data_IF_628582470285
#
_entry.id   IF_628582470285
#
_cell.length_a   1.000
_cell.length_b   1.000
_cell.length_c   1.000
_cell.angle_alpha   90.00
_cell.angle_beta   90.00
_cell.angle_gamma   90.00
#
_symmetry.space_group_name_H-M   'P 1'
#
loop_
_entity.id
_entity.type
_entity.pdbx_description
1 polymer ?
#
# COMPACT_ATOMS: atom_id res chain seq x y z
N UNK A 1 -2.48 25.13 -5.80
CA UNK A 1 -1.53 24.09 -5.06
C UNK A 1 -1.94 24.96 -3.88
N UNK A 2 -2.53 23.93 -2.93
CA UNK A 2 -2.64 24.32 -1.68
C UNK A 2 -2.76 23.60 -0.44
N UNK A 3 -1.41 24.12 0.70
CA UNK A 3 -1.52 23.50 1.73
C UNK A 3 -2.35 22.90 2.82
N UNK A 4 -2.45 22.11 3.26
CA UNK A 4 -3.55 21.31 4.32
C UNK A 4 -2.08 20.05 5.05
N UNK A 5 -3.28 19.76 6.16
CA UNK A 5 -3.23 18.74 6.62
C UNK A 5 -3.85 17.59 7.15
N UNK A 6 -3.35 16.94 5.97
CA UNK A 6 -4.34 15.69 6.16
C UNK A 6 -3.94 14.43 7.16
N UNK A 7 -4.73 13.94 7.56
CA UNK A 7 -4.85 12.39 8.32
C UNK A 7 -3.54 11.49 7.71
N UNK A 8 -2.84 10.72 8.15
CA UNK A 8 -1.99 9.52 7.29
C UNK A 8 -2.87 8.42 6.85
N UNK A 9 -4.02 8.57 7.01
CA UNK A 9 -4.94 7.39 6.75
C UNK A 9 -6.04 7.65 5.70
N UNK A 10 -5.64 8.85 5.03
CA UNK A 10 -5.97 9.55 3.71
C UNK A 10 -5.26 9.51 2.61
N UNK A 11 -4.21 8.87 2.70
CA UNK A 11 -3.04 9.01 1.68
C UNK A 11 -3.35 7.20 1.18
N UNK A 12 -3.02 7.60 -0.04
CA UNK A 12 -3.02 6.12 -1.01
C UNK A 12 -1.88 6.32 -2.01
N UNK A 13 -0.89 5.41 -2.57
CA UNK A 13 -0.22 5.69 -3.10
C UNK A 13 -0.69 5.33 -4.30
N UNK A 14 -0.35 5.80 -5.51
CA UNK A 14 -0.91 5.08 -6.75
C UNK A 14 -0.92 3.43 -7.10
N UNK A 15 -1.46 2.68 -7.41
CA UNK A 15 -1.36 1.54 -7.82
C UNK A 15 0.09 1.44 -8.97
N UNK A 16 -0.24 2.53 -9.56
CA UNK A 16 0.84 2.48 -10.90
C UNK A 16 1.94 2.47 -10.13
N UNK A 17 2.77 3.31 -9.53
CA UNK A 17 3.91 2.91 -8.44
C UNK A 17 4.44 1.84 -7.47
N UNK A 18 5.15 0.89 -8.34
CA UNK A 18 6.01 -0.10 -7.69
C UNK A 18 7.08 -0.18 -6.59
N UNK A 19 7.52 -1.09 -6.16
CA UNK A 19 8.66 -1.56 -5.46
C UNK A 19 9.69 -0.96 -6.17
N UNK A 20 9.68 -1.25 -7.64
CA UNK A 20 10.54 -1.11 -8.56
C UNK A 20 11.23 0.24 -8.71
N UNK A 21 10.05 1.34 -8.86
CA UNK A 21 10.39 2.44 -8.69
C UNK A 21 10.95 3.08 -7.43
N UNK A 22 11.33 2.69 -6.67
CA UNK A 22 11.57 3.35 -4.70
C UNK A 22 12.68 2.45 -4.60
N UNK A 23 13.48 3.04 -4.08
CA UNK A 23 14.15 2.47 -2.67
C UNK A 23 13.90 1.58 -1.36
N UNK A 24 13.52 0.94 -1.52
CA UNK A 24 12.86 -0.07 -0.41
C UNK A 24 13.70 0.11 1.41
N UNK A 25 15.01 -0.01 0.55
CA UNK A 25 15.93 0.77 1.38
C UNK A 25 16.07 1.83 2.35
N UNK A 26 15.99 3.00 1.66
CA UNK A 26 15.64 4.18 1.94
C UNK A 26 14.36 4.48 2.62
N UNK A 27 13.18 3.54 2.33
CA UNK A 27 12.12 3.74 3.26
C UNK A 27 12.29 3.21 4.80
N UNK A 28 13.07 1.90 4.86
CA UNK A 28 13.68 1.57 5.84
C UNK A 28 14.02 2.42 6.96
N UNK A 29 15.02 2.75 6.36
CA UNK A 29 16.15 3.57 6.96
C UNK A 29 15.89 4.85 7.37
N UNK A 30 14.50 5.49 6.77
CA UNK A 30 13.99 6.72 7.13
C UNK A 30 12.70 6.52 8.29
N UNK A 31 11.97 5.14 8.04
CA UNK A 31 11.47 4.70 9.31
C UNK A 31 11.97 4.35 10.32
N UNK A 32 13.21 4.04 10.51
CA UNK A 32 14.08 4.17 11.78
C UNK A 32 14.61 5.30 12.06
N UNK A 33 14.89 6.48 11.01
CA UNK A 33 15.34 7.67 11.64
C UNK A 33 13.76 8.10 12.44
N UNK A 34 12.67 8.18 12.18
CA UNK A 34 11.46 8.66 12.48
C UNK A 34 12.02 7.96 13.92
N UNK A 35 12.07 6.79 14.37
CA UNK A 35 11.86 6.03 15.97
C UNK A 35 12.98 7.08 16.60
N UNK A 36 14.01 7.77 16.05
CA UNK A 36 14.98 8.65 16.52
C UNK A 36 14.51 10.22 17.50
N UNK A 37 13.27 10.28 16.31
CA UNK A 37 12.61 11.91 17.09
C UNK A 37 12.24 12.74 15.59
N UNK A 38 13.24 12.04 14.33
CA UNK A 38 12.80 12.92 13.22
C UNK A 38 12.02 12.69 12.66
N UNK A 39 11.45 14.13 12.31
CA UNK A 39 10.59 14.77 11.53
C UNK A 39 10.09 14.12 10.61
N UNK A 40 9.48 13.74 9.43
CA UNK A 40 9.48 14.26 7.91
C UNK A 40 9.63 15.28 7.21
N UNK A 41 10.69 15.55 6.54
CA UNK A 41 10.96 17.10 6.51
C UNK A 41 10.49 17.64 4.86
N UNK A 42 10.49 16.30 4.16
CA UNK A 42 9.77 16.48 2.60
C UNK A 42 8.35 16.96 2.79
N UNK A 43 8.09 17.70 1.70
CA UNK A 43 6.80 18.32 1.03
C UNK A 43 6.88 16.89 0.48
N UNK A 44 4.87 16.88 0.96
CA UNK A 44 4.40 15.88 0.05
C UNK A 44 3.37 16.32 -0.51
N UNK A 45 3.46 16.12 -1.88
CA UNK A 45 2.44 17.03 -3.02
C UNK A 45 1.54 15.27 -3.12
N UNK A 46 -0.14 15.66 -3.17
CA UNK A 46 -0.85 15.20 -3.52
C UNK A 46 -1.97 15.63 -4.43
N UNK A 47 -2.92 14.47 -4.77
CA UNK A 47 -4.05 15.05 -5.62
C UNK A 47 -5.14 14.11 -5.23
N UNK A 48 -6.30 14.58 -5.05
CA UNK A 48 -7.44 13.95 -4.61
C UNK A 48 -8.61 12.98 -5.65
N UNK A 49 -8.22 12.38 -5.53
CA UNK A 49 -9.44 11.45 -6.58
C UNK A 49 -11.14 11.28 -6.22
N UNK A 50 -11.50 10.80 -7.03
CA UNK A 50 -12.93 11.09 -7.11
C UNK A 50 -13.90 10.13 -5.53
N UNK A 51 -12.95 9.22 -5.22
CA UNK A 51 -13.48 8.57 -3.97
C UNK A 51 -13.00 9.08 -2.58
N UNK A 52 -12.45 10.42 -2.66
CA UNK A 52 -12.20 11.40 -1.47
C UNK A 52 -10.99 11.04 -0.68
N UNK A 53 -9.82 10.17 -1.52
CA UNK A 53 -8.66 9.91 -1.14
C UNK A 53 -7.66 10.64 -2.23
N UNK A 54 -6.76 10.42 -1.43
CA UNK A 54 -5.23 11.39 -1.68
C UNK A 54 -4.11 10.74 -2.09
N UNK A 55 -3.80 10.94 -3.80
CA UNK A 55 -2.98 9.87 -4.35
C UNK A 55 -1.68 10.81 -3.52
N UNK A 56 -0.62 9.87 -3.77
CA UNK A 56 0.69 10.52 -3.32
C UNK A 56 1.44 10.91 -4.68
N UNK A 57 1.78 11.69 -5.30
CA UNK A 57 2.46 12.64 -6.33
C UNK A 57 4.24 12.48 -6.58
N UNK A 58 4.22 12.57 -4.83
CA UNK A 58 5.99 13.31 -4.54
C UNK A 58 6.02 12.79 -3.19
N UNK A 59 7.21 12.39 -2.07
CA UNK A 59 7.57 12.26 -1.02
C UNK A 59 6.42 10.79 -0.84
N UNK A 60 7.09 9.67 -1.93
CA UNK A 60 6.53 8.25 -1.31
C UNK A 60 7.23 7.32 -0.71
N UNK A 61 8.69 7.62 -0.80
CA UNK A 61 9.25 7.30 0.69
C UNK A 61 9.22 7.58 1.46
N UNK A 62 8.90 8.94 1.93
CA UNK A 62 8.22 9.72 3.45
C UNK A 62 7.32 9.14 3.62
N UNK A 63 5.69 8.71 2.58
CA UNK A 63 5.08 8.51 2.98
C UNK A 63 4.87 6.68 3.51
N UNK A 64 5.57 6.08 2.72
CA UNK A 64 6.02 4.85 2.96
C UNK A 64 6.61 4.00 4.74
N UNK A 65 7.61 5.22 4.85
CA UNK A 65 7.94 5.13 5.81
C UNK A 65 7.52 5.58 6.76
N UNK A 66 6.18 6.62 7.07
CA UNK A 66 5.20 6.77 8.14
C UNK A 66 4.59 5.59 8.22
N UNK A 67 4.44 5.21 7.52
CA UNK A 67 2.99 4.06 6.94
C UNK A 67 3.74 2.97 7.72
N UNK A 68 5.45 2.29 7.84
CA UNK A 68 6.30 1.62 8.32
C UNK A 68 6.32 1.57 9.56
N UNK A 69 6.88 3.00 10.29
CA UNK A 69 6.38 3.79 10.98
C UNK A 69 6.02 3.41 12.53
N UNK A 70 4.48 3.38 11.64
CA UNK A 70 3.10 3.31 12.80
C UNK A 70 2.94 1.62 12.55
N UNK A 71 3.47 1.05 11.78
CA UNK A 71 2.98 -0.32 11.83
C UNK A 71 3.82 -1.04 12.61
N UNK A 72 5.21 -0.24 13.15
CA UNK A 72 5.62 -0.40 14.17
C UNK A 72 5.35 0.13 15.66
N UNK A 73 4.27 0.37 15.51
CA UNK A 73 3.65 1.15 16.83
C UNK A 73 4.38 2.79 17.16
N UNK A 74 4.74 3.69 16.14
CA UNK A 74 5.25 5.07 16.45
C UNK A 74 3.50 5.38 15.94
N UNK A 75 3.39 7.11 16.14
CA UNK A 75 1.96 7.27 15.83
C UNK A 75 2.10 8.74 15.52
N UNK A 76 2.61 8.40 14.07
CA UNK A 76 2.44 9.60 12.89
C UNK A 76 -0.14 9.74 12.23
N UNK A 77 -0.19 10.91 13.54
CA UNK A 77 -1.78 10.77 13.12
C UNK A 77 -1.77 11.82 11.66
N UNK A 78 -1.47 12.60 11.51
CA UNK A 78 -1.37 13.66 10.19
C UNK A 78 0.20 14.00 9.48
N UNK A 79 -0.32 14.58 8.12
CA UNK A 79 1.12 15.23 7.75
C UNK A 79 0.74 16.60 6.92
N UNK A 80 1.54 17.37 6.83
CA UNK A 80 1.38 18.41 6.00
C UNK A 80 1.62 18.03 4.75
N UNK A 81 0.53 18.71 3.52
CA UNK A 81 0.76 18.25 2.29
C UNK A 81 0.81 19.73 1.29
N UNK A 82 1.06 19.33 0.09
CA UNK A 82 0.12 20.24 -1.25
C UNK A 82 -0.89 19.41 -1.51
N UNK A 83 -1.64 20.49 -2.05
CA UNK A 83 -2.81 19.58 -2.59
C UNK A 83 -2.28 19.95 -4.15
N UNK A 84 -2.16 19.27 -4.50
CA UNK A 84 -2.13 19.66 -6.64
C UNK A 84 -3.67 19.79 -6.86
N UNK A 85 -3.71 20.37 -8.39
CA UNK A 85 -5.01 20.05 -9.01
C UNK A 85 -5.41 19.13 -9.67
N UNK A 86 -6.27 18.68 -10.00
CA UNK A 86 -6.93 17.69 -11.10
C UNK A 86 -5.88 17.55 -11.94
N UNK A 87 -5.54 16.20 -12.25
CA UNK A 87 -4.81 15.67 -13.32
C UNK A 87 -5.35 15.97 -14.59
N UNK A 88 -4.85 16.06 -15.91
CA UNK A 88 -5.55 16.73 -16.98
C UNK A 88 -5.88 14.91 -17.27
N UNK A 89 -6.83 14.16 -18.43
CA UNK A 89 -7.54 13.18 -19.05
C UNK A 89 -6.18 12.69 -19.91
N UNK A 90 -5.28 13.61 -20.59
CA UNK A 90 -4.65 13.13 -21.12
C UNK A 90 -3.37 12.68 -20.60
N UNK A 91 -2.54 13.36 -19.45
CA UNK A 91 -1.74 12.83 -18.73
C UNK A 91 -1.97 11.32 -17.81
N UNK A 92 -3.47 11.13 -17.99
CA UNK A 92 -3.84 9.82 -17.23
C UNK A 92 -3.99 8.75 -17.64
N UNK A 93 -4.10 9.38 -19.04
CA UNK A 93 -4.10 8.51 -20.45
C UNK A 93 -2.44 7.82 -20.88
N UNK A 94 -1.47 8.51 -20.53
CA UNK A 94 -0.26 8.57 -20.65
C UNK A 94 0.14 7.50 -19.55
N UNK A 95 -0.09 7.69 -17.92
CA UNK A 95 0.23 7.32 -16.96
C UNK A 95 -0.48 5.78 -16.95
N UNK A 96 -1.36 5.37 -17.28
CA UNK A 96 -2.40 4.22 -17.84
C UNK A 96 -1.42 3.07 -18.63
N UNK A 97 -1.13 4.25 -20.10
CA UNK A 97 -0.23 3.40 -21.45
C UNK A 97 0.96 2.89 -20.58
N UNK A 98 1.88 3.89 -19.38
CA UNK A 98 3.01 3.19 -19.27
C UNK A 98 3.00 1.69 -18.11
N UNK A 99 1.90 1.91 -17.49
CA UNK A 99 1.48 0.97 -16.29
C UNK A 99 0.82 -0.21 -17.49
N UNK A 100 0.58 -0.32 -18.53
CA UNK A 100 -0.27 -1.31 -18.81
C UNK A 100 0.72 -2.33 -19.61
N UNK A 101 2.30 -1.33 -19.72
CA UNK A 101 3.79 -2.20 -20.74
C UNK A 101 4.08 -2.52 -19.65
N UNK A 102 4.64 -2.54 -18.28
CA UNK A 102 5.13 -2.87 -17.19
C UNK A 102 5.22 -4.37 -16.93
N UNK A 103 6.23 -4.71 -16.40
CA UNK A 103 6.88 -6.21 -15.48
C UNK A 103 6.06 -6.07 -14.30
N UNK A 104 5.46 -7.15 -14.10
CA UNK A 104 4.84 -7.47 -12.39
C UNK A 104 5.70 -8.08 -11.65
N UNK A 105 5.78 -7.09 -10.45
CA UNK A 105 6.81 -7.89 -9.15
C UNK A 105 6.22 -8.96 -8.46
N UNK A 106 7.00 -9.36 -7.77
CA UNK A 106 6.85 -10.62 -6.83
C UNK A 106 5.55 -10.39 -5.71
N UNK A 107 5.94 -9.25 -4.98
CA UNK A 107 4.97 -8.45 -3.95
C UNK A 107 3.65 -7.96 -4.90
N UNK A 108 3.35 -7.46 -6.36
CA UNK A 108 2.61 -7.76 -6.62
C UNK A 108 1.36 -8.53 -7.06
N UNK A 109 2.61 -10.00 -7.34
CA UNK A 109 1.72 -11.23 -7.67
C UNK A 109 0.91 -12.03 -5.94
N UNK A 110 1.36 -11.45 -4.76
CA UNK A 110 0.46 -11.70 -3.48
C UNK A 110 -0.64 -11.08 -3.91
N UNK A 111 -0.76 -9.32 -3.85
CA UNK A 111 -2.11 -8.81 -4.44
C UNK A 111 -2.96 -9.49 -5.25
N UNK A 112 -2.66 -10.24 -5.98
CA UNK A 112 -3.07 -10.67 -7.29
C UNK A 112 -3.77 -11.94 -6.85
N UNK A 113 -2.86 -12.90 -5.99
CA UNK A 113 -3.31 -13.82 -5.56
C UNK A 113 -4.50 -13.41 -4.37
N UNK A 114 -4.81 -12.66 -3.75
CA UNK A 114 -5.66 -12.25 -2.93
C UNK A 114 -7.10 -11.91 -3.58
N UNK A 115 -6.64 -10.84 -4.67
CA UNK A 115 -7.94 -10.74 -5.49
C UNK A 115 -8.46 -11.89 -6.44
N UNK A 116 -7.55 -13.02 -6.71
CA UNK A 116 -8.42 -14.12 -7.46
C UNK A 116 -8.74 -15.23 -6.13
N UNK A 117 -8.85 -15.55 -4.92
CA UNK A 117 -8.76 -15.75 -4.02
C UNK A 117 -10.29 -14.96 -3.25
N UNK A 118 -10.51 -13.85 -3.82
CA UNK A 118 -11.59 -13.16 -3.16
C UNK A 118 -12.37 -12.81 -4.33
N UNK A 119 -12.19 -13.39 -5.24
CA UNK A 119 -13.44 -13.33 -6.20
C UNK A 119 -13.62 -15.17 -6.40
N UNK A 120 -12.37 -16.19 -6.15
CA UNK A 120 -13.40 -17.57 -6.01
C UNK A 120 -14.00 -17.41 -4.64
N UNK A 121 -13.99 -16.91 -3.65
CA UNK A 121 -14.99 -16.54 -2.32
C UNK A 121 -16.42 -16.11 -2.61
N UNK A 122 -16.48 -15.22 -3.20
CA UNK A 122 -17.72 -14.18 -3.99
C UNK A 122 -18.26 -15.48 -4.84
N UNK A 123 -17.95 -16.12 -5.70
CA UNK A 123 -18.40 -17.01 -6.68
C UNK A 123 -18.86 -18.41 -5.82
N UNK A 124 -18.51 -18.43 -4.47
CA UNK A 124 -19.17 -19.28 -3.19
C UNK A 124 -18.46 -20.54 -3.16
N UNK A 125 -17.05 -20.30 -3.07
CA UNK A 125 -15.72 -21.50 -2.98
C UNK A 125 -15.03 -21.27 -1.69
N UNK A 126 -15.00 -21.97 -0.92
CA UNK A 126 -14.42 -21.78 0.97
C UNK A 126 -13.32 -22.29 0.58
N UNK A 127 -12.56 -21.84 1.49
CA UNK A 127 -11.09 -22.67 1.69
C UNK A 127 -10.61 -23.95 1.31
N UNK A 128 -11.55 -24.75 2.03
CA UNK A 128 -10.92 -26.24 2.03
C UNK A 128 -11.60 -26.34 0.16
N UNK A 129 -12.68 -25.85 -0.36
CA UNK A 129 -12.75 -25.87 -1.77
C UNK A 129 -11.57 -25.62 -2.62
N UNK A 130 -11.52 -24.60 -2.26
CA UNK A 130 -10.33 -23.65 -3.28
C UNK A 130 -8.84 -24.89 -2.97
N UNK A 131 -8.53 -25.04 -1.79
CA UNK A 131 -7.11 -26.14 -1.37
C UNK A 131 -7.28 -27.14 -2.28
N UNK A 132 -8.52 -27.86 -2.08
CA UNK A 132 -8.40 -29.13 -2.88
C UNK A 132 -8.10 -28.86 -4.02
N UNK A 133 -8.53 -27.66 -4.88
CA UNK A 133 -9.21 -27.78 -6.01
C UNK A 133 -7.86 -27.18 -6.68
N UNK A 134 -6.87 -26.50 -6.26
CA UNK A 134 -5.84 -25.65 -6.88
C UNK A 134 -4.60 -26.08 -6.22
N UNK A 135 -4.61 -27.10 -5.39
CA UNK A 135 -3.43 -27.82 -4.82
C UNK A 135 -2.75 -26.42 -3.63
N UNK A 136 -3.32 -25.58 -3.49
CA UNK A 136 -2.57 -24.52 -2.23
C UNK A 136 -2.79 -25.23 -1.29
N UNK A 137 -1.47 -24.96 -0.20
CA UNK A 137 -1.93 -25.45 0.93
C UNK A 137 -3.18 -24.45 1.94
N UNK A 138 -4.19 -25.02 2.86
CA UNK A 138 -5.23 -23.79 3.21
C UNK A 138 -4.20 -23.08 4.33
N UNK A 139 -3.24 -23.25 4.87
CA UNK A 139 -2.35 -22.13 5.63
C UNK A 139 -2.03 -20.80 4.86
N UNK A 140 -1.58 -20.92 3.53
CA UNK A 140 -1.29 -19.97 2.81
C UNK A 140 -2.74 -19.34 2.28
N UNK A 141 -3.59 -19.99 2.01
CA UNK A 141 -5.38 -19.55 2.06
C UNK A 141 -5.39 -18.82 3.09
N UNK A 142 -5.72 -19.36 4.37
CA UNK A 142 -5.53 -18.67 5.67
C UNK A 142 -4.80 -17.33 6.15
N UNK A 143 -3.77 -17.28 5.38
CA UNK A 143 -2.62 -16.08 5.35
C UNK A 143 -3.47 -15.22 4.48
N UNK A 144 -3.68 -15.58 3.35
CA UNK A 144 -4.41 -14.53 2.64
C UNK A 144 -5.52 -14.13 2.81
N UNK A 145 -6.24 -14.80 3.41
CA UNK A 145 -8.19 -14.11 3.66
C UNK A 145 -7.74 -13.68 5.33
N UNK A 146 -6.61 -13.70 6.15
CA UNK A 146 -6.26 -12.51 6.91
C UNK A 146 -5.88 -11.02 6.42
N UNK A 147 -5.73 -11.14 5.25
CA UNK A 147 -5.61 -9.71 4.49
C UNK A 147 -6.76 -8.81 4.39
N UNK A 148 -7.90 -9.61 5.05
CA UNK A 148 -9.44 -8.75 4.48
C UNK A 148 -9.57 -7.69 5.36
N UNK A 149 -8.62 -8.11 7.06
CA UNK A 149 -8.72 -7.09 8.07
C UNK A 149 -7.50 -6.00 7.79
N UNK A 150 -6.11 -6.25 6.15
CA UNK A 150 -5.39 -5.08 6.25
C UNK A 150 -6.02 -4.20 6.51
N UNK A 151 -5.65 -3.03 6.83
CA UNK A 151 -5.71 -1.46 6.90
C UNK A 151 -5.41 -1.14 5.54
N UNK A 152 -5.48 -0.41 4.99
CA UNK A 152 -5.08 0.61 3.33
C UNK A 152 -3.73 0.77 3.33
N UNK A 153 -3.14 1.38 4.80
CA UNK A 153 -1.51 1.34 4.71
C UNK A 153 -0.83 0.32 4.95
N UNK A 154 -1.47 -0.84 5.92
CA UNK A 154 -0.90 -1.88 5.72
C UNK A 154 -0.93 -3.00 4.79
N UNK A 155 -1.85 -2.65 3.77
CA UNK A 155 -1.70 -3.12 2.31
C UNK A 155 -0.98 -2.77 1.13
N UNK A 156 -0.25 -1.44 1.24
CA UNK A 156 0.57 -0.58 0.70
C UNK A 156 2.05 -1.20 1.08
N UNK A 157 1.77 -1.44 2.68
CA UNK A 157 3.26 -1.99 3.12
C UNK A 157 3.72 -3.50 2.79
N UNK A 158 2.66 -4.05 2.66
CA UNK A 158 2.77 -5.53 2.05
C UNK A 158 3.13 -5.50 0.40
N UNK A 159 2.13 -4.81 -0.27
CA UNK A 159 2.64 -4.58 -1.96
C UNK A 159 3.81 -4.25 -2.19
N UNK A 160 4.37 -2.97 -1.19
CA UNK A 160 6.01 -2.71 -1.16
C UNK A 160 6.67 -4.06 -0.99
N UNK A 161 6.26 -5.01 -0.19
CA UNK A 161 7.23 -6.21 0.04
C UNK A 161 7.90 -5.29 1.42
N UNK A 162 7.29 -4.38 2.19
CA UNK A 162 7.87 -4.11 3.60
C UNK A 162 7.77 -4.80 4.78
N UNK A 163 6.25 -5.54 4.43
CA UNK A 163 6.26 -5.91 5.63
C UNK A 163 5.10 -7.41 5.06
N UNK A 164 5.64 -8.32 5.42
CA UNK A 164 5.09 -9.74 5.03
C UNK A 164 3.35 -9.95 5.69
N UNK A 165 2.47 -10.51 4.25
CA UNK A 165 1.39 -10.31 4.79
C UNK A 165 0.97 -11.34 6.28
N UNK A 166 1.90 -12.40 7.07
CA UNK A 166 1.85 -12.84 8.11
C UNK A 166 2.56 -12.11 9.16
N UNK A 167 3.29 -11.17 9.14
CA UNK A 167 3.58 -10.02 9.99
C UNK A 167 1.98 -9.15 10.18
N UNK A 168 2.10 -8.80 9.75
CA UNK A 168 0.16 -7.75 9.41
C UNK A 168 -1.05 -8.96 10.28
N UNK A 169 -0.57 -9.85 10.26
CA UNK A 169 -1.57 -11.25 10.95
C UNK A 169 -1.36 -11.15 12.18
N UNK A 170 -0.23 -11.24 12.46
CA UNK A 170 0.47 -11.33 14.02
C UNK A 170 0.08 -10.24 15.19
N UNK A 171 0.57 -9.02 14.19
CA UNK A 171 0.39 -7.74 14.87
C UNK A 171 -1.12 -7.45 16.13
N UNK A 172 -2.07 -8.37 15.08
CA UNK A 172 -3.67 -8.15 15.38
C UNK A 172 -4.11 -9.41 16.10
N UNK A 173 -3.44 -10.24 16.26
CA UNK A 173 -3.52 -11.19 17.77
C UNK A 173 -2.85 -10.59 19.04
N UNK A 174 -2.04 -10.06 19.25
CA UNK A 174 -1.06 -9.61 19.83
C UNK A 174 -1.87 -8.37 21.31
#
# INVERSE_FOLDING_TARGET
MLNSTLQINQLVIDPMITSLDISLEAVKLKANSFANGVTPEAQIDVRESSNGLFHVESGIVDVLAMFLANFGGQKFESVNVNILPAESAEDLALKQSIYDNREVNESEKIVDSYNAMTKLKENGFNIEQISEKMGIAKSILKSIEALDKATKQEWELIRFGLVSPIATISSKRA
#
